data_IF_637704546887
#
_entry.id   IF_637704546887
#
_cell.length_a   1.000
_cell.length_b   1.000
_cell.length_c   1.000
_cell.angle_alpha   90.00
_cell.angle_beta   90.00
_cell.angle_gamma   90.00
#
_symmetry.space_group_name_H-M   'P 1'
#
loop_
_entity.id
_entity.type
_entity.pdbx_description
1 polymer ?
#
# COMPACT_ATOMS: atom_id res chain seq x y z
N UNK A 1 5.16 74.72 1.69
CA UNK A 1 5.81 73.72 1.23
C UNK A 1 7.29 73.83 0.73
N UNK A 2 8.21 72.58 1.38
CA UNK A 2 9.44 73.05 1.13
C UNK A 2 9.83 73.42 -0.13
N UNK A 3 10.77 74.01 -1.11
CA UNK A 3 11.56 74.03 -2.51
C UNK A 3 12.01 72.28 -2.66
N UNK A 4 11.85 71.96 -3.53
CA UNK A 4 12.71 70.73 -3.84
C UNK A 4 13.97 71.81 -4.81
N UNK A 5 14.98 71.74 -4.07
CA UNK A 5 16.30 72.37 -4.51
C UNK A 5 17.29 71.54 -4.21
N UNK A 6 18.31 72.47 -4.83
CA UNK A 6 19.48 71.87 -4.00
C UNK A 6 20.30 71.94 -2.73
N UNK A 7 19.74 73.19 -2.10
CA UNK A 7 19.47 73.42 -0.36
C UNK A 7 19.12 72.08 0.13
N UNK A 8 17.90 72.06 -0.15
CA UNK A 8 17.44 70.70 0.31
C UNK A 8 17.93 69.45 0.33
N UNK A 9 18.07 69.38 -0.87
CA UNK A 9 19.48 68.16 -1.76
C UNK A 9 20.15 67.56 -0.62
N UNK A 10 21.10 68.93 -0.68
CA UNK A 10 22.56 69.02 0.43
C UNK A 10 22.06 68.92 1.62
N UNK A 11 20.87 69.12 2.39
CA UNK A 11 20.55 69.27 3.90
C UNK A 11 19.90 67.55 3.97
N UNK A 12 19.55 67.20 2.94
CA UNK A 12 18.96 65.58 3.20
C UNK A 12 19.94 64.63 2.99
N UNK A 13 21.47 64.82 2.25
CA UNK A 13 22.48 63.97 2.21
C UNK A 13 23.32 64.42 3.52
N UNK A 14 23.40 65.47 3.76
CA UNK A 14 24.16 65.69 5.60
C UNK A 14 23.58 64.63 6.53
N UNK A 15 22.02 65.05 6.71
CA UNK A 15 21.13 64.29 7.40
C UNK A 15 20.93 62.69 7.37
N UNK A 16 21.40 62.21 6.50
CA UNK A 16 21.02 60.92 6.01
C UNK A 16 22.36 59.49 5.64
N UNK A 17 23.60 60.92 5.53
CA UNK A 17 25.05 60.46 5.21
C UNK A 17 25.10 59.73 3.95
N UNK A 18 24.26 60.84 3.15
CA UNK A 18 24.39 60.02 1.63
C UNK A 18 25.63 60.75 0.75
N UNK A 19 26.05 60.05 0.36
CA UNK A 19 27.21 59.96 -1.00
C UNK A 19 26.65 60.27 -2.19
N UNK A 20 26.18 61.61 -2.82
CA UNK A 20 26.35 61.65 -4.33
C UNK A 20 27.82 61.39 -5.14
N UNK A 21 27.33 61.09 -6.36
CA UNK A 21 28.01 60.70 -7.15
C UNK A 21 28.69 61.80 -8.44
N UNK A 22 28.15 62.87 -8.40
CA UNK A 22 27.75 64.10 -9.08
C UNK A 22 27.60 65.23 -8.38
N UNK A 23 28.38 66.62 -8.75
CA UNK A 23 27.73 67.54 -8.12
C UNK A 23 26.56 68.02 -8.65
N UNK A 24 25.21 68.68 -7.92
CA UNK A 24 23.96 69.01 -8.33
C UNK A 24 24.02 70.60 -8.06
N UNK A 25 25.36 71.26 -7.48
CA UNK A 25 24.91 72.76 -7.18
C UNK A 25 24.71 73.88 -8.46
N UNK A 26 25.05 73.13 -9.93
CA UNK A 26 24.61 74.07 -10.52
C UNK A 26 23.14 73.72 -11.38
N UNK A 27 22.86 72.72 -10.84
CA UNK A 27 21.44 71.95 -11.54
C UNK A 27 20.39 72.73 -11.30
N UNK A 28 19.00 72.86 -12.12
CA UNK A 28 17.74 72.91 -11.80
C UNK A 28 17.10 71.90 -11.40
N UNK A 29 17.32 71.42 -9.89
CA UNK A 29 16.79 70.21 -9.20
C UNK A 29 15.11 70.60 -9.27
N UNK A 30 14.22 69.80 -8.58
CA UNK A 30 13.36 69.38 -8.67
C UNK A 30 12.71 67.90 -8.27
N UNK A 31 11.24 67.91 -7.95
CA UNK A 31 10.80 66.46 -7.19
C UNK A 31 11.07 65.09 -8.06
N UNK A 32 11.35 65.54 -8.84
CA UNK A 32 11.70 64.45 -10.45
C UNK A 32 12.87 64.17 -11.34
N UNK A 33 13.50 64.86 -10.44
CA UNK A 33 15.21 65.31 -10.54
C UNK A 33 15.97 63.57 -10.00
N UNK A 34 16.66 62.74 -11.37
CA UNK A 34 17.25 61.50 -10.94
C UNK A 34 18.62 62.38 -10.14
N UNK A 35 18.87 61.66 -8.96
CA UNK A 35 19.62 61.87 -8.39
C UNK A 35 20.02 60.37 -8.04
N UNK A 36 21.88 60.45 -8.04
CA UNK A 36 22.50 59.35 -8.10
C UNK A 36 23.73 59.07 -7.34
N UNK A 37 23.53 58.20 -6.26
CA UNK A 37 24.32 58.34 -5.31
C UNK A 37 25.51 56.79 -4.81
N UNK A 38 25.77 56.75 -3.77
CA UNK A 38 26.93 55.79 -3.20
C UNK A 38 25.39 54.87 -2.56
N UNK A 39 25.41 53.35 -2.26
CA UNK A 39 24.81 52.43 -1.84
C UNK A 39 24.79 52.91 -0.14
N UNK A 40 23.67 53.42 0.86
CA UNK A 40 23.54 53.42 1.99
C UNK A 40 23.98 52.27 2.55
N UNK A 41 24.28 51.45 2.32
CA UNK A 41 24.48 49.62 2.82
C UNK A 41 25.91 49.33 2.79
N UNK A 42 26.53 49.67 3.95
CA UNK A 42 27.99 49.54 3.92
C UNK A 42 28.59 48.57 3.24
N UNK A 43 27.54 47.07 3.16
CA UNK A 43 28.44 46.13 2.76
C UNK A 43 27.70 45.72 1.19
N UNK A 44 27.77 47.03 0.41
CA UNK A 44 27.01 47.40 -0.41
C UNK A 44 27.68 48.22 -1.73
N UNK A 45 28.66 47.93 -2.62
CA UNK A 45 29.35 48.39 -3.69
C UNK A 45 28.91 49.11 -4.79
N UNK A 46 27.04 48.78 -4.87
CA UNK A 46 26.23 49.57 -6.02
C UNK A 46 26.01 50.81 -5.54
N UNK A 47 25.71 51.67 -6.78
CA UNK A 47 25.17 52.63 -6.70
C UNK A 47 23.45 52.83 -6.75
N UNK A 48 22.86 53.94 -6.49
CA UNK A 48 21.55 54.09 -6.41
C UNK A 48 21.14 55.32 -7.62
N UNK A 49 20.20 55.39 -8.33
CA UNK A 49 19.67 56.29 -9.17
C UNK A 49 18.34 56.38 -9.24
N UNK A 50 17.92 57.22 -8.56
CA UNK A 50 16.39 57.75 -7.66
C UNK A 50 15.81 59.06 -7.90
N UNK A 51 14.63 59.62 -8.20
CA UNK A 51 13.96 60.77 -8.66
C UNK A 51 14.29 61.15 -7.33
N UNK A 52 14.73 62.80 -6.57
CA UNK A 52 14.57 62.95 -5.57
C UNK A 52 13.59 62.76 -4.55
N UNK A 53 12.00 62.50 -5.17
CA UNK A 53 10.93 62.08 -4.24
C UNK A 53 10.93 60.63 -3.84
N UNK A 54 12.24 59.84 -4.69
CA UNK A 54 12.07 58.24 -4.03
C UNK A 54 13.38 58.51 -3.26
N UNK A 55 14.17 59.37 -3.41
CA UNK A 55 14.71 59.53 -2.30
C UNK A 55 14.46 59.80 -1.25
N UNK A 56 13.51 60.71 -1.29
CA UNK A 56 13.17 61.27 0.27
C UNK A 56 12.45 59.95 0.62
N UNK A 57 11.74 58.98 -0.02
CA UNK A 57 11.08 57.76 0.58
C UNK A 57 11.13 56.75 1.02
N UNK A 58 12.96 56.52 0.28
CA UNK A 58 13.45 55.24 0.29
C UNK A 58 14.50 55.39 0.82
N UNK A 59 15.28 56.44 1.54
CA UNK A 59 16.58 56.78 1.28
C UNK A 59 17.69 56.33 0.30
N UNK A 60 18.77 56.69 0.01
CA UNK A 60 20.15 56.87 -0.87
C UNK A 60 20.56 54.97 -0.99
N UNK A 61 19.30 53.72 -0.73
CA UNK A 61 19.31 52.66 -0.93
C UNK A 61 19.60 52.15 -1.99
N UNK A 62 20.43 51.51 -2.98
CA UNK A 62 20.59 50.67 -4.23
C UNK A 62 19.01 49.79 -4.56
N UNK A 63 18.77 49.49 -5.52
CA UNK A 63 17.45 48.75 -5.75
C UNK A 63 17.24 47.47 -5.02
N UNK A 64 18.37 46.82 -4.89
CA UNK A 64 18.45 45.33 -4.27
C UNK A 64 18.19 45.52 -2.61
N UNK A 65 19.38 46.71 -1.72
CA UNK A 65 19.08 46.73 -0.55
C UNK A 65 17.40 47.53 -0.19
N UNK A 66 17.16 48.84 -1.48
CA UNK A 66 15.47 48.74 -0.81
C UNK A 66 14.74 47.78 -1.09
N UNK A 67 14.87 46.75 -1.45
CA UNK A 67 13.85 45.66 -1.62
C UNK A 67 14.06 44.33 -0.32
N UNK A 68 15.44 44.12 -0.17
CA UNK A 68 15.69 43.83 1.36
C UNK A 68 15.00 44.45 2.42
N UNK A 69 15.71 45.77 3.07
CA UNK A 69 15.14 46.41 3.51
C UNK A 69 13.22 46.24 3.63
N UNK A 70 12.87 46.52 2.18
CA UNK A 70 11.33 46.57 2.33
C UNK A 70 10.72 45.09 2.95
N UNK A 71 11.63 43.83 2.69
CA UNK A 71 10.98 43.05 2.95
C UNK A 71 10.86 42.80 4.55
N UNK A 72 12.14 43.26 5.43
CA UNK A 72 11.81 43.17 6.82
C UNK A 72 11.14 44.04 7.31
N UNK A 73 10.45 45.09 6.89
CA UNK A 73 9.69 45.95 7.15
C UNK A 73 8.57 45.22 7.34
N UNK A 74 8.17 44.73 5.74
CA UNK A 74 6.40 44.47 5.66
C UNK A 74 6.72 42.54 6.82
N UNK A 75 7.71 42.37 7.43
CA UNK A 75 8.29 41.01 7.96
C UNK A 75 7.77 41.58 9.47
N UNK A 76 8.30 43.08 9.86
CA UNK A 76 8.17 43.52 11.00
C UNK A 76 6.72 44.06 11.37
N UNK A 77 6.01 44.58 10.00
CA UNK A 77 4.65 45.26 10.71
C UNK A 77 3.61 43.76 10.31
N UNK A 78 4.07 43.00 9.92
CA UNK A 78 3.40 41.28 9.94
C UNK A 78 2.95 41.26 11.09
N UNK A 79 4.31 41.19 12.19
CA UNK A 79 4.51 40.28 13.58
C UNK A 79 3.89 41.73 14.03
N UNK A 80 3.91 42.91 13.97
CA UNK A 80 2.90 44.15 15.06
C UNK A 80 1.68 43.58 14.78
N UNK A 81 1.55 43.45 13.46
CA UNK A 81 -0.12 43.46 13.45
C UNK A 81 -1.12 42.33 13.64
N UNK A 82 0.00 41.36 13.59
CA UNK A 82 -0.90 39.86 13.32
C UNK A 82 0.10 38.56 14.05
N UNK A 83 0.68 38.91 14.75
CA UNK A 83 1.75 38.19 15.57
C UNK A 83 2.73 37.38 14.89
N UNK A 84 2.52 37.52 13.46
CA UNK A 84 3.53 36.37 12.69
C UNK A 84 3.59 37.18 11.61
N UNK A 85 4.92 36.83 10.89
CA UNK A 85 6.02 37.09 10.36
C UNK A 85 5.21 37.29 8.64
N UNK A 86 4.40 36.77 8.41
CA UNK A 86 3.23 36.42 7.52
C UNK A 86 1.81 36.77 7.49
N UNK A 87 1.24 37.07 6.84
CA UNK A 87 -0.62 37.37 7.33
C UNK A 87 -1.39 36.28 7.01
N UNK A 88 -0.70 34.99 6.60
CA UNK A 88 -1.65 33.68 5.81
C UNK A 88 -1.05 32.75 6.99
N UNK A 89 -0.06 33.06 7.96
CA UNK A 89 -0.03 32.13 9.13
C UNK A 89 -0.84 32.33 10.02
N UNK A 90 -1.37 33.60 9.97
CA UNK A 90 -2.68 33.69 10.79
C UNK A 90 -3.92 32.99 10.59
N UNK A 91 -4.33 32.41 11.65
CA UNK A 91 -5.50 31.55 11.09
C UNK A 91 -6.78 32.76 11.50
N UNK A 92 -7.20 33.39 11.87
CA UNK A 92 -8.27 34.93 11.33
C UNK A 92 -8.09 35.37 10.56
N UNK A 93 -7.04 35.16 9.64
CA UNK A 93 -6.96 35.81 8.13
C UNK A 93 -6.87 34.85 7.22
N UNK A 94 -6.83 33.18 7.94
CA UNK A 94 -7.25 32.24 6.73
C UNK A 94 -8.23 32.01 7.06
N UNK A 95 -8.85 32.43 7.72
CA UNK A 95 -10.64 31.51 8.11
C UNK A 95 -11.04 33.03 7.10
N UNK A 96 -10.93 33.85 7.44
CA UNK A 96 -11.43 35.46 6.84
C UNK A 96 -11.53 34.48 5.26
N UNK A 97 -10.36 34.13 4.69
CA UNK A 97 -10.10 34.15 3.06
C UNK A 97 -11.28 32.69 2.93
N UNK A 98 -11.24 32.04 3.71
CA UNK A 98 -12.00 30.28 3.28
C UNK A 98 -13.91 31.00 3.23
N UNK A 99 -13.92 31.78 4.15
CA UNK A 99 -15.28 32.26 4.41
C UNK A 99 -15.75 32.65 3.15
N UNK A 100 -15.19 33.68 2.97
CA UNK A 100 -14.99 34.69 1.58
C UNK A 100 -15.47 33.92 0.54
N UNK A 101 -14.47 32.89 0.13
CA UNK A 101 -14.57 31.22 -0.42
C UNK A 101 -15.65 30.79 -1.03
N UNK A 102 -16.13 30.56 0.39
CA UNK A 102 -17.23 29.69 0.70
C UNK A 102 -18.26 30.35 0.61
N UNK A 103 -19.04 31.59 1.04
CA UNK A 103 -20.06 32.71 0.12
C UNK A 103 -20.14 32.61 -0.87
N UNK A 104 -18.91 33.15 -1.95
CA UNK A 104 -18.90 33.35 -3.18
C UNK A 104 -18.84 31.94 -4.08
N UNK A 105 -18.41 30.27 -3.70
CA UNK A 105 -18.39 29.65 -4.47
C UNK A 105 -18.71 28.17 -4.11
N UNK A 106 -19.28 28.32 -2.65
CA UNK A 106 -19.45 27.01 -2.62
C UNK A 106 -18.31 26.11 -1.78
N UNK A 107 -17.11 26.37 -1.19
CA UNK A 107 -15.78 25.57 -1.55
C UNK A 107 -14.89 26.60 -0.57
N UNK A 108 -14.04 26.15 0.65
CA UNK A 108 -13.03 26.85 1.00
C UNK A 108 -12.16 27.60 0.24
N UNK A 109 -11.83 26.82 -0.92
CA UNK A 109 -10.75 27.25 -1.84
C UNK A 109 -11.24 27.92 -3.29
N UNK A 110 -10.96 28.44 -3.97
CA UNK A 110 -11.58 28.91 -5.43
C UNK A 110 -11.47 27.75 -6.42
N UNK A 111 -9.70 27.16 -6.12
CA UNK A 111 -9.27 26.20 -6.93
C UNK A 111 -10.30 24.38 -6.62
N UNK A 112 -10.83 24.81 -5.33
CA UNK A 112 -11.83 23.13 -5.65
C UNK A 112 -12.96 23.49 -6.24
N UNK A 113 -12.98 25.01 -6.66
CA UNK A 113 -14.50 25.25 -7.31
C UNK A 113 -14.57 24.35 -9.09
N UNK A 114 -15.52 23.44 -9.66
CA UNK A 114 -15.95 22.55 -10.71
C UNK A 114 -15.23 23.57 -11.55
N UNK A 115 -16.16 24.69 -11.81
CA UNK A 115 -16.18 25.56 -12.78
C UNK A 115 -14.87 26.30 -13.17
N UNK A 116 -14.40 26.94 -11.84
CA UNK A 116 -13.06 27.25 -12.36
C UNK A 116 -11.98 26.64 -12.44
N UNK A 117 -12.30 25.03 -12.38
CA UNK A 117 -11.10 24.09 -12.99
C UNK A 117 -11.37 24.14 -14.19
N UNK A 118 -12.81 23.83 -14.75
CA UNK A 118 -13.24 23.44 -16.02
C UNK A 118 -12.73 24.74 -17.18
N UNK A 119 -12.98 25.60 -16.75
CA UNK A 119 -12.55 26.85 -17.06
C UNK A 119 -11.27 27.26 -17.33
N UNK A 120 -10.44 26.54 -16.45
CA UNK A 120 -8.73 26.51 -16.57
C UNK A 120 -8.49 25.19 -17.34
N UNK A 121 -8.94 24.33 -17.46
CA UNK A 121 -9.18 23.34 -18.16
C UNK A 121 -9.02 23.81 -20.26
N UNK A 122 -9.85 24.63 -20.45
CA UNK A 122 -10.64 24.88 -21.24
C UNK A 122 -9.66 25.95 -21.95
N UNK A 123 -9.32 26.93 -21.14
CA UNK A 123 -7.92 27.88 -21.62
C UNK A 123 -7.18 27.31 -21.88
N UNK A 124 -6.43 26.53 -20.99
CA UNK A 124 -5.32 25.79 -21.55
C UNK A 124 -5.71 24.84 -22.79
N UNK A 125 -6.81 24.37 -22.80
CA UNK A 125 -6.83 23.47 -24.24
C UNK A 125 -6.76 24.81 -25.75
N UNK A 126 -7.87 25.44 -25.09
CA UNK A 126 -7.66 26.45 -26.50
C UNK A 126 -6.32 27.00 -26.63
N UNK A 127 -5.68 27.38 -25.55
CA UNK A 127 -4.09 28.09 -25.80
C UNK A 127 -3.06 27.08 -26.14
N UNK A 128 -3.28 25.45 -25.55
CA UNK A 128 -1.78 24.96 -25.98
C UNK A 128 -2.41 23.67 -26.39
N UNK A 129 -3.43 23.32 -26.63
CA UNK A 129 -3.99 22.33 -26.82
C UNK A 129 -3.98 20.74 -26.29
N UNK A 130 -3.58 20.77 -24.68
CA UNK A 130 -3.16 20.30 -23.54
C UNK A 130 -4.30 21.09 -22.55
N UNK A 131 -4.94 19.97 -21.27
CA UNK A 131 -5.64 20.31 -20.09
C UNK A 131 -4.71 21.50 -19.24
N UNK A 132 -3.09 20.67 -19.56
CA UNK A 132 -2.53 21.58 -18.47
C UNK A 132 -0.90 22.02 -18.85
N UNK A 133 -0.21 22.89 -19.43
CA UNK A 133 1.05 22.94 -19.71
C UNK A 133 1.77 22.15 -19.05
N UNK A 134 2.29 21.65 -18.31
CA UNK A 134 2.86 20.68 -17.49
C UNK A 134 3.21 19.21 -18.81
N UNK A 135 2.20 18.92 -19.16
CA UNK A 135 2.07 18.16 -20.37
C UNK A 135 2.49 18.31 -21.49
N UNK A 136 3.04 19.59 -21.89
CA UNK A 136 3.33 19.62 -23.28
C UNK A 136 4.66 19.40 -23.52
N UNK A 137 5.17 18.98 -24.41
CA UNK A 137 6.51 18.30 -24.32
C UNK A 137 7.60 19.08 -24.19
N UNK A 138 7.52 20.14 -24.56
CA UNK A 138 8.94 21.28 -24.45
C UNK A 138 8.68 21.68 -23.09
N UNK A 139 7.69 21.12 -21.91
CA UNK A 139 8.02 21.54 -20.97
C UNK A 139 8.28 20.73 -20.10
N UNK A 140 8.15 19.55 -20.34
CA UNK A 140 8.74 17.57 -20.09
C UNK A 140 10.32 18.19 -20.38
N UNK A 141 10.63 18.47 -21.59
CA UNK A 141 11.97 18.34 -22.52
C UNK A 141 12.84 19.13 -21.05
N UNK A 142 11.76 20.65 -21.02
CA UNK A 142 12.95 21.70 -20.36
C UNK A 142 13.22 21.31 -18.51
N UNK A 143 12.49 20.67 -18.20
CA UNK A 143 12.07 20.26 -16.86
C UNK A 143 13.19 18.68 -16.52
N UNK A 144 13.29 17.66 -17.71
CA UNK A 144 14.11 16.54 -17.71
C UNK A 144 15.86 17.17 -17.93
N UNK A 145 15.78 18.32 -19.01
CA UNK A 145 17.17 19.07 -19.24
C UNK A 145 17.87 19.85 -17.69
N UNK A 146 16.50 20.82 -17.17
CA UNK A 146 16.87 21.18 -15.53
C UNK A 146 17.74 19.84 -14.69
N UNK A 147 16.91 19.01 -14.38
CA UNK A 147 16.91 17.78 -13.58
C UNK A 147 18.32 17.41 -14.08
N UNK A 148 18.95 16.61 -15.01
CA UNK A 148 20.21 15.97 -15.88
C UNK A 148 21.30 17.13 -15.47
N UNK A 149 21.06 18.49 -15.20
CA UNK A 149 21.81 19.46 -15.15
C UNK A 149 22.73 19.63 -13.36
N UNK A 150 21.13 19.49 -12.76
CA UNK A 150 21.47 19.62 -11.33
C UNK A 150 21.31 18.40 -10.64
N UNK A 151 21.09 17.39 -11.23
CA UNK A 151 21.33 16.26 -10.40
C UNK A 151 21.32 14.95 -11.25
N UNK A 152 21.81 14.93 -12.80
CA UNK A 152 22.37 13.29 -13.23
C UNK A 152 21.28 12.57 -13.79
N UNK A 153 20.68 13.24 -13.55
CA UNK A 153 18.99 12.01 -13.79
C UNK A 153 17.84 12.95 -14.32
N UNK A 154 17.10 12.05 -15.14
CA UNK A 154 15.69 13.40 -15.30
C UNK A 154 15.04 13.03 -14.49
N UNK A 155 14.77 12.33 -13.37
CA UNK A 155 13.64 12.68 -12.79
C UNK A 155 14.70 13.16 -11.03
N UNK A 156 14.27 13.96 -10.58
CA UNK A 156 15.03 14.17 -9.08
C UNK A 156 14.79 12.71 -7.75
N UNK A 157 13.90 12.16 -8.13
CA UNK A 157 13.68 10.85 -6.96
C UNK A 157 14.33 10.08 -7.35
N UNK A 158 15.32 9.95 -8.72
CA UNK A 158 15.87 9.16 -8.78
C UNK A 158 17.79 9.69 -8.73
N UNK A 159 17.81 10.67 -7.74
CA UNK A 159 18.83 10.96 -7.64
C UNK A 159 19.35 10.54 -6.35
N UNK A 160 20.47 9.85 -6.26
CA UNK A 160 21.07 9.12 -4.88
C UNK A 160 21.10 10.33 -4.07
N UNK A 161 21.47 11.11 -4.08
CA UNK A 161 21.46 12.69 -3.34
C UNK A 161 20.39 13.10 -3.17
N UNK A 162 19.08 12.84 -3.88
CA UNK A 162 17.53 13.51 -3.22
C UNK A 162 17.08 12.50 -2.36
N UNK A 163 18.02 11.18 -2.77
CA UNK A 163 16.81 9.55 -1.75
C UNK A 163 18.15 10.13 -0.25
N UNK A 164 18.93 10.38 -0.56
CA UNK A 164 19.84 10.15 1.18
C UNK A 164 19.23 11.77 1.92
N UNK A 165 19.18 12.86 1.19
CA UNK A 165 18.08 13.73 1.94
C UNK A 165 16.96 13.63 2.25
N UNK A 166 15.82 12.83 1.57
CA UNK A 166 14.95 12.24 2.29
C UNK A 166 15.30 11.37 3.48
N UNK A 167 15.98 10.64 3.48
CA UNK A 167 16.48 9.25 4.30
C UNK A 167 16.72 10.37 5.49
N UNK A 168 17.82 11.04 5.31
CA UNK A 168 18.39 11.70 6.85
C UNK A 168 17.25 12.62 7.32
N UNK A 169 16.64 12.89 6.90
CA UNK A 169 15.26 14.00 6.63
C UNK A 169 13.86 13.37 7.52
N UNK A 170 13.91 12.25 7.17
CA UNK A 170 12.92 10.94 7.83
C UNK A 170 13.73 10.27 9.07
N UNK A 171 14.41 10.23 9.42
CA UNK A 171 15.46 10.28 10.39
C UNK A 171 15.21 11.35 11.15
N UNK A 172 15.95 12.52 11.05
CA UNK A 172 15.92 13.67 11.89
C UNK A 172 14.61 14.35 12.57
N UNK A 173 13.15 13.81 11.51
CA UNK A 173 12.28 13.97 11.89
C UNK A 173 11.65 12.83 12.98
N UNK A 174 11.50 11.68 12.68
CA UNK A 174 10.66 10.32 12.69
C UNK A 174 11.62 9.58 13.30
N UNK A 175 12.62 9.19 13.22
CA UNK A 175 13.59 8.25 14.05
C UNK A 175 13.85 7.06 12.96
N UNK A 176 13.00 7.25 11.87
CA UNK A 176 13.10 5.89 10.74
C UNK A 176 13.52 6.57 9.25
N UNK A 177 14.37 5.90 8.86
CA UNK A 177 14.74 5.62 7.41
C UNK A 177 13.55 6.17 6.58
N UNK A 178 12.17 5.90 6.40
CA UNK A 178 11.04 5.70 5.86
C UNK A 178 9.88 6.24 6.42
N UNK A 179 9.77 7.55 5.58
CA UNK A 179 8.38 8.37 6.68
C UNK A 179 7.26 7.13 6.35
N UNK A 180 7.04 6.40 5.77
CA UNK A 180 6.23 5.33 6.11
C UNK A 180 6.26 4.18 7.36
N UNK A 181 7.08 4.18 7.66
CA UNK A 181 7.40 3.23 8.81
C UNK A 181 7.21 4.16 10.05
N UNK A 182 6.68 4.93 10.16
CA UNK A 182 6.92 5.94 11.52
C UNK A 182 5.32 5.71 11.87
N UNK A 183 5.43 5.16 13.52
CA UNK A 183 4.14 4.95 13.66
C UNK A 183 2.86 6.11 13.64
N UNK A 184 3.28 7.42 13.61
CA UNK A 184 2.55 8.63 13.62
C UNK A 184 1.86 8.25 12.51
N UNK A 185 2.49 8.11 11.40
CA UNK A 185 2.35 8.41 10.05
C UNK A 185 1.48 6.77 9.33
N UNK A 186 1.37 5.96 10.21
CA UNK A 186 0.69 4.95 9.87
C UNK A 186 -0.44 5.03 10.28
N UNK A 187 -0.74 5.62 11.94
CA UNK A 187 -1.80 5.86 12.68
C UNK A 187 -2.66 6.92 11.67
N UNK A 188 -1.89 8.06 11.28
CA UNK A 188 -2.96 9.07 10.51
C UNK A 188 -3.25 8.74 9.14
N UNK A 189 -2.58 7.71 8.54
CA UNK A 189 -3.34 7.34 7.19
C UNK A 189 -4.21 6.40 7.21
N UNK A 190 -4.36 5.30 8.72
CA UNK A 190 -5.65 4.84 9.10
C UNK A 190 -6.87 6.03 9.45
N UNK A 191 -6.46 6.80 9.85
CA UNK A 191 -7.73 7.92 10.84
C UNK A 191 -8.27 8.38 9.41
N UNK A 192 -7.61 9.14 8.32
CA UNK A 192 -7.59 9.38 7.59
C UNK A 192 -8.83 8.62 6.47
N UNK A 193 -8.35 7.31 6.74
CA UNK A 193 -8.87 6.21 5.35
C UNK A 193 -10.24 5.87 5.97
N UNK A 194 -10.15 5.94 7.37
CA UNK A 194 -11.32 5.99 8.23
C UNK A 194 -12.51 6.87 8.34
N UNK A 195 -12.05 8.09 8.64
CA UNK A 195 -12.71 9.49 8.20
C UNK A 195 -13.50 9.60 6.56
N UNK A 196 -12.95 9.06 5.84
CA UNK A 196 -13.48 9.45 4.38
C UNK A 196 -14.06 7.56 4.59
N UNK A 197 -14.02 6.78 4.53
CA UNK A 197 -14.61 5.37 4.00
C UNK A 197 -14.73 4.43 4.86
N UNK A 198 -14.88 4.97 6.50
CA UNK A 198 -15.59 4.14 7.38
C UNK A 198 -14.73 2.89 7.32
N UNK A 199 -13.53 2.62 6.68
CA UNK A 199 -12.45 1.74 7.05
C UNK A 199 -10.82 1.62 7.17
N UNK A 200 -9.93 0.93 8.12
CA UNK A 200 -8.92 1.00 8.16
C UNK A 200 -8.06 1.51 6.55
N UNK A 201 -8.46 0.48 5.12
CA UNK A 201 -7.77 0.72 4.29
C UNK A 201 -8.35 0.47 2.93
N UNK A 202 -7.81 1.42 2.19
CA UNK A 202 -9.00 1.23 1.10
C UNK A 202 -9.77 0.54 0.26
N UNK A 203 -9.24 -0.50 0.45
CA UNK A 203 -9.68 -1.69 -0.36
C UNK A 203 -10.66 -2.32 0.39
N UNK A 204 -11.13 -2.04 2.21
CA UNK A 204 -11.94 -2.40 2.41
C UNK A 204 -13.32 -2.25 2.32
N UNK A 205 -12.93 -1.06 1.25
CA UNK A 205 -14.29 -0.23 1.13
C UNK A 205 -14.83 -0.93 -0.24
N UNK A 206 -16.61 -1.55 0.04
CA UNK A 206 -17.02 -1.88 -1.16
C UNK A 206 -16.94 -1.22 -2.36
N UNK A 207 -17.22 0.04 -2.01
CA UNK A 207 -17.51 1.44 -2.65
C UNK A 207 -16.19 1.59 -3.31
N UNK A 208 -14.72 1.21 -3.65
CA UNK A 208 -13.48 1.28 -3.71
C UNK A 208 -12.86 0.81 -4.57
N UNK A 209 -13.59 -0.88 -4.04
CA UNK A 209 -13.14 -2.25 -4.43
C UNK A 209 -14.39 -2.00 -6.11
N UNK A 210 -15.37 -1.36 -5.94
CA UNK A 210 -16.07 -1.34 -7.44
C UNK A 210 -15.59 -0.07 -8.21
N UNK A 211 -15.55 0.60 -7.73
CA UNK A 211 -15.12 1.75 -8.81
C UNK A 211 -13.45 1.30 -9.57
N UNK A 212 -12.45 0.59 -8.64
CA UNK A 212 -11.22 -0.24 -9.03
C UNK A 212 -12.11 -1.16 -10.63
N UNK A 213 -13.12 -2.25 -10.28
CA UNK A 213 -13.36 -2.94 -10.90
C UNK A 213 -14.01 -2.11 -12.24
N UNK A 214 -14.56 -0.94 -11.81
CA UNK A 214 -14.92 -0.03 -13.20
C UNK A 214 -14.28 0.18 -14.01
N UNK A 215 -13.21 0.78 -13.66
CA UNK A 215 -12.14 1.56 -14.20
C UNK A 215 -11.48 0.38 -15.06
N UNK A 216 -11.10 -1.23 -14.12
CA UNK A 216 -10.42 -2.59 -15.08
C UNK A 216 -11.24 -2.45 -16.34
N UNK A 217 -12.81 -2.18 -15.96
CA UNK A 217 -14.10 -2.88 -17.10
C UNK A 217 -13.61 -1.78 -18.57
N UNK A 218 -13.79 -0.38 -18.26
CA UNK A 218 -13.69 0.90 -19.18
C UNK A 218 -12.41 0.59 -20.00
N UNK A 219 -11.08 0.21 -19.06
CA UNK A 219 -9.92 0.01 -19.72
C UNK A 219 -9.37 -1.31 -20.51
N UNK A 220 -9.70 -2.02 -19.82
CA UNK A 220 -9.23 -3.55 -20.27
C UNK A 220 -10.39 -4.79 -20.27
N UNK A 221 -12.21 -4.33 -20.36
CA UNK A 221 -13.30 -5.21 -20.88
C UNK A 221 -13.39 -6.12 -19.78
N UNK A 222 -12.56 -6.07 -18.66
CA UNK A 222 -12.23 -6.89 -17.42
C UNK A 222 -12.43 -6.34 -15.65
N UNK A 223 -12.88 -7.46 -14.95
CA UNK A 223 -12.94 -6.77 -13.48
C UNK A 223 -11.47 -6.29 -13.12
N UNK A 224 -10.78 -7.32 -13.28
CA UNK A 224 -9.31 -7.40 -12.47
C UNK A 224 -8.21 -7.02 -14.17
N UNK A 225 -7.50 -6.36 -13.73
CA UNK A 225 -6.59 -5.95 -14.60
C UNK A 225 -5.34 -7.23 -15.26
N UNK A 226 -4.98 -8.43 -14.69
CA UNK A 226 -4.15 -9.19 -14.89
C UNK A 226 -4.96 -10.24 -15.13
N UNK A 227 -6.77 -10.59 -15.37
CA UNK A 227 -7.63 -11.36 -16.01
C UNK A 227 -7.11 -10.47 -17.80
N UNK A 228 -6.97 -9.59 -18.22
CA UNK A 228 -6.78 -8.97 -19.61
C UNK A 228 -5.03 -10.20 -19.73
N UNK A 229 -5.32 -10.77 -21.32
CA UNK A 229 -4.23 -11.11 -21.76
C UNK A 229 -3.64 -9.98 -22.08
N UNK A 230 -3.78 -9.06 -23.22
CA UNK A 230 -2.94 -7.98 -23.38
C UNK A 230 -2.08 -7.36 -21.95
N UNK A 231 -2.75 -7.02 -20.38
CA UNK A 231 -1.51 -7.07 -19.74
C UNK A 231 -1.02 -7.79 -19.34
N UNK A 232 -1.23 -9.11 -19.46
CA UNK A 232 -0.30 -10.00 -19.23
C UNK A 232 0.99 -10.84 -19.79
N UNK A 233 0.31 -10.56 -21.54
CA UNK A 233 1.56 -10.47 -22.58
C UNK A 233 2.55 -9.28 -22.57
N UNK A 234 2.03 -8.09 -21.90
CA UNK A 234 3.02 -6.86 -21.89
C UNK A 234 3.91 -6.87 -20.83
N UNK A 235 3.23 -8.02 -19.56
CA UNK A 235 4.49 -8.37 -18.50
C UNK A 235 5.21 -9.81 -18.78
N UNK A 236 4.96 -10.30 -19.97
CA UNK A 236 5.80 -11.16 -20.23
C UNK A 236 6.99 -10.90 -20.89
N UNK A 237 6.82 -9.81 -22.11
CA UNK A 237 7.30 -9.00 -22.75
C UNK A 237 8.76 -8.32 -22.03
N UNK A 238 8.04 -7.67 -20.82
CA UNK A 238 8.96 -6.48 -20.43
C UNK A 238 9.72 -8.03 -19.24
N UNK A 239 9.26 -8.97 -18.91
CA UNK A 239 10.35 -10.21 -18.09
C UNK A 239 11.33 -10.64 -19.12
N UNK A 240 10.94 -10.76 -20.37
CA UNK A 240 12.01 -11.30 -21.58
C UNK A 240 12.55 -10.08 -21.50
N UNK A 241 12.65 -8.81 -21.96
CA UNK A 241 13.76 -7.91 -22.48
C UNK A 241 14.54 -7.97 -20.93
N UNK A 242 13.84 -7.87 -19.77
CA UNK A 242 14.64 -7.74 -18.93
C UNK A 242 15.65 -9.10 -17.82
N UNK A 243 14.96 -10.38 -18.26
CA UNK A 243 15.33 -11.36 -17.28
C UNK A 243 15.82 -12.39 -18.51
N UNK A 244 15.55 -12.05 -19.61
CA UNK A 244 15.86 -13.48 -20.87
C UNK A 244 14.64 -14.46 -20.86
N UNK A 245 13.42 -14.28 -19.57
CA UNK A 245 12.33 -15.59 -19.30
C UNK A 245 11.14 -14.78 -19.39
N UNK A 246 10.27 -15.64 -19.41
CA UNK A 246 8.83 -14.89 -19.41
C UNK A 246 8.40 -15.13 -17.88
N UNK A 247 8.87 -15.47 -17.40
CA UNK A 247 8.44 -15.17 -15.65
C UNK A 247 9.35 -15.32 -14.72
N UNK A 248 9.78 -13.95 -13.84
CA UNK A 248 11.25 -13.60 -13.15
C UNK A 248 11.57 -14.86 -12.62
N UNK A 249 11.10 -15.99 -11.68
CA UNK A 249 11.41 -17.08 -10.64
C UNK A 249 12.21 -18.15 -11.90
N UNK A 250 11.56 -17.67 -12.72
CA UNK A 250 12.85 -18.77 -13.77
C UNK A 250 14.28 -18.44 -14.21
N UNK A 251 14.40 -17.41 -14.07
CA UNK A 251 15.77 -16.60 -14.38
C UNK A 251 16.39 -17.21 -12.52
N UNK A 252 17.58 -17.92 -13.18
CA UNK A 252 18.65 -18.61 -11.80
C UNK A 252 18.73 -17.94 -11.29
N UNK A 253 19.42 -16.16 -11.68
CA UNK A 253 20.07 -15.50 -10.72
C UNK A 253 19.56 -14.60 -9.85
N UNK A 254 17.86 -14.46 -10.41
CA UNK A 254 16.46 -14.11 -9.28
C UNK A 254 16.34 -15.27 -8.19
N UNK A 255 16.47 -16.41 -8.81
CA UNK A 255 16.46 -17.61 -7.46
C UNK A 255 17.56 -17.52 -6.56
N UNK A 256 18.71 -17.87 -7.10
CA UNK A 256 19.69 -17.01 -5.78
C UNK A 256 19.02 -16.10 -4.76
N UNK A 257 19.27 -14.85 -5.59
CA UNK A 257 19.32 -13.49 -5.14
C UNK A 257 18.27 -13.85 -3.84
N UNK A 258 17.02 -14.47 -4.42
CA UNK A 258 15.91 -15.07 -3.10
C UNK A 258 16.31 -16.29 -1.77
N UNK A 259 17.47 -17.09 -2.22
CA UNK A 259 18.09 -17.73 -1.36
C UNK A 259 19.14 -17.72 -0.35
N UNK A 260 19.96 -16.76 -1.10
CA UNK A 260 20.50 -15.41 -0.37
C UNK A 260 19.82 -14.73 0.84
N UNK A 261 18.83 -14.27 0.57
CA UNK A 261 18.27 -13.07 1.35
C UNK A 261 17.44 -13.73 2.18
N UNK A 262 17.04 -15.37 1.82
CA UNK A 262 16.13 -16.19 3.13
C UNK A 262 17.15 -16.57 3.97
N UNK A 263 18.98 -16.93 3.57
CA UNK A 263 19.64 -17.85 4.50
C UNK A 263 19.84 -16.43 5.33
N UNK A 264 19.89 -15.21 5.01
CA UNK A 264 20.35 -14.02 5.26
C UNK A 264 19.08 -13.55 6.58
N UNK A 265 18.13 -13.69 6.28
CA UNK A 265 17.12 -13.64 7.59
C UNK A 265 16.21 -14.69 8.34
N UNK A 266 16.65 -15.62 7.85
CA UNK A 266 15.88 -16.87 8.59
C UNK A 266 17.10 -18.33 8.65
N UNK A 267 18.36 -18.14 8.04
CA UNK A 267 19.32 -19.31 8.24
C UNK A 267 19.06 -20.33 7.21
N UNK A 268 18.51 -20.01 6.53
CA UNK A 268 17.94 -21.24 5.55
C UNK A 268 17.26 -21.08 4.08
N UNK A 269 17.44 -21.80 3.14
CA UNK A 269 17.09 -21.31 1.67
C UNK A 269 15.40 -21.08 1.38
N UNK A 270 14.39 -21.62 1.97
CA UNK A 270 13.45 -21.34 2.27
C UNK A 270 12.94 -20.83 3.49
N UNK A 271 12.34 -19.74 3.37
CA UNK A 271 11.06 -19.26 5.19
C UNK A 271 10.81 -20.33 5.72
N UNK A 272 10.39 -21.77 5.06
CA UNK A 272 8.86 -22.91 5.31
C UNK A 272 10.02 -23.68 5.96
N UNK A 273 11.49 -24.02 6.25
CA UNK A 273 11.99 -24.55 6.43
C UNK A 273 12.03 -24.08 8.13
N UNK A 274 12.15 -22.87 8.09
CA UNK A 274 12.44 -21.94 9.08
C UNK A 274 11.79 -22.67 10.75
N UNK A 275 12.58 -22.96 11.71
CA UNK A 275 11.85 -23.05 12.83
C UNK A 275 10.94 -22.05 13.27
N UNK A 276 11.31 -20.73 13.67
CA UNK A 276 10.90 -19.81 13.87
C UNK A 276 9.61 -19.46 12.99
N UNK A 277 9.52 -19.66 11.55
CA UNK A 277 8.25 -19.81 10.48
C UNK A 277 7.47 -20.22 11.08
N UNK A 278 7.80 -21.61 10.88
CA UNK A 278 6.49 -23.12 11.86
C UNK A 278 5.72 -22.70 12.79
N UNK A 279 6.97 -22.32 13.71
CA UNK A 279 6.15 -21.96 15.23
C UNK A 279 5.17 -20.80 14.82
N UNK A 280 5.07 -19.71 14.74
CA UNK A 280 4.58 -18.40 14.31
C UNK A 280 3.38 -18.98 13.30
N UNK A 281 3.44 -20.01 12.30
CA UNK A 281 2.10 -20.89 12.02
C UNK A 281 1.27 -21.31 12.88
N UNK A 282 1.99 -22.07 13.94
CA UNK A 282 1.27 -22.74 15.10
C UNK A 282 0.61 -21.88 15.86
N UNK A 283 1.29 -20.82 16.48
CA UNK A 283 0.62 -19.66 16.89
C UNK A 283 -0.45 -19.10 16.16
N UNK A 284 -0.53 -18.74 15.00
CA UNK A 284 -1.33 -18.45 14.30
C UNK A 284 -2.55 -19.12 14.64
N UNK A 285 -2.25 -20.69 14.24
CA UNK A 285 -3.43 -21.70 14.63
C UNK A 285 -4.21 -21.59 14.98
N UNK A 286 -3.19 -21.85 17.27
CA UNK A 286 -4.14 -21.66 18.18
C UNK A 286 -4.91 -20.89 18.69
N UNK A 287 -3.96 -19.70 17.91
CA UNK A 287 -4.87 -18.88 18.37
C UNK A 287 -6.04 -18.33 17.56
N UNK A 288 -6.00 -18.41 16.71
CA UNK A 288 -7.40 -18.43 15.44
C UNK A 288 -8.25 -19.72 15.21
N UNK A 289 -7.63 -21.23 15.88
CA UNK A 289 -8.86 -22.42 16.12
C UNK A 289 -8.90 -23.04 17.33
N UNK A 290 -7.76 -22.71 18.20
CA UNK A 290 -7.18 -23.76 19.26
C UNK A 290 -6.67 -24.84 18.94
N UNK A 291 -6.06 -24.91 17.61
CA UNK A 291 -5.66 -26.08 17.35
C UNK A 291 -4.08 -25.88 16.68
N UNK A 292 -2.99 -26.83 16.29
CA UNK A 292 -1.82 -26.53 15.60
C UNK A 292 -1.83 -26.12 14.14
N UNK A 293 -3.01 -27.04 14.01
CA UNK A 293 -2.79 -27.45 12.23
C UNK A 293 -4.51 -27.05 11.90
N UNK A 294 -4.62 -26.43 10.41
CA UNK A 294 -5.69 -25.71 10.17
C UNK A 294 -6.52 -27.27 9.94
N UNK A 295 -5.94 -28.46 9.20
CA UNK A 295 -6.28 -29.95 9.17
C UNK A 295 -7.04 -30.05 10.33
N UNK A 296 -6.51 -29.84 11.17
CA UNK A 296 -7.61 -30.69 12.65
C UNK A 296 -8.48 -29.30 12.78
N UNK A 297 -8.84 -28.72 12.22
CA UNK A 297 -10.55 -27.95 12.30
C UNK A 297 -11.24 -28.57 11.50
N UNK A 298 -12.26 -29.64 11.45
CA UNK A 298 -13.35 -30.44 10.93
C UNK A 298 -13.64 -29.48 9.94
N UNK A 299 -14.46 -28.37 9.94
CA UNK A 299 -14.86 -27.58 9.26
C UNK A 299 -13.68 -27.21 7.51
N UNK A 300 -12.64 -26.87 8.00
CA UNK A 300 -12.13 -26.49 7.34
C UNK A 300 -11.41 -27.99 6.58
N UNK A 301 -11.34 -28.89 7.35
CA UNK A 301 -10.52 -30.80 6.73
C UNK A 301 -11.78 -30.82 5.33
N UNK A 302 -13.39 -30.47 6.03
CA UNK A 302 -14.14 -30.73 4.81
C UNK A 302 -14.16 -30.11 3.85
N UNK A 303 -14.44 -28.82 3.40
CA UNK A 303 -14.05 -28.12 2.64
C UNK A 303 -12.97 -28.17 1.62
N UNK A 304 -11.55 -28.78 2.60
CA UNK A 304 -10.60 -29.00 1.94
C UNK A 304 -10.77 -30.41 0.55
N UNK A 305 -11.51 -31.49 1.72
CA UNK A 305 -11.41 -32.40 1.03
C UNK A 305 -12.87 -32.41 -0.32
N UNK A 306 -13.96 -31.71 0.13
CA UNK A 306 -15.04 -31.13 -1.21
C UNK A 306 -14.23 -30.83 -2.67
N UNK A 307 -12.83 -30.25 -2.61
CA UNK A 307 -12.50 -29.40 -3.67
C UNK A 307 -11.47 -30.15 -3.58
N UNK A 308 -11.00 -31.78 -3.62
CA UNK A 308 -9.85 -32.39 -4.08
C UNK A 308 -10.59 -33.09 -5.49
N UNK A 309 -9.22 -33.17 -6.04
CA UNK A 309 -9.79 -33.73 -7.41
C UNK A 309 -9.88 -34.58 -8.07
N UNK A 310 -10.15 -35.67 -6.99
CA UNK A 310 -10.60 -37.27 -7.29
C UNK A 310 -11.81 -37.68 -6.37
N UNK A 311 -12.87 -36.37 -5.93
CA UNK A 311 -13.90 -36.15 -5.17
C UNK A 311 -15.19 -37.40 -6.51
N UNK A 312 -15.81 -37.69 -6.38
CA UNK A 312 -16.60 -38.52 -6.84
C UNK A 312 -18.08 -38.04 -6.29
N UNK A 313 -19.29 -38.14 -7.07
CA UNK A 313 -21.08 -38.31 -6.56
C UNK A 313 -20.96 -39.47 -6.05
N UNK A 314 -21.78 -39.61 -4.99
CA UNK A 314 -22.54 -40.51 -4.41
C UNK A 314 -23.78 -40.54 -4.52
N UNK A 315 -25.11 -41.21 -4.80
CA UNK A 315 -26.76 -41.14 -4.81
C UNK A 315 -26.93 -41.85 -3.48
N UNK A 316 -27.71 -41.30 -2.81
CA UNK A 316 -27.61 -42.40 -1.39
C UNK A 316 -29.49 -42.64 -1.76
N UNK A 317 -29.51 -43.77 -1.21
CA UNK A 317 -31.34 -44.26 -1.11
C UNK A 317 -31.97 -43.47 -0.96
N UNK A 318 -32.22 -42.45 -0.53
CA UNK A 318 -32.51 -41.34 0.16
C UNK A 318 -32.99 -40.13 -1.08
N UNK A 319 -31.96 -40.04 -2.33
CA UNK A 319 -31.81 -39.20 -3.14
C UNK A 319 -30.57 -38.36 -3.06
N UNK A 320 -30.17 -37.92 -1.62
CA UNK A 320 -28.99 -36.80 -1.52
C UNK A 320 -28.02 -37.40 -2.34
N UNK A 321 -27.20 -36.34 -2.60
CA UNK A 321 -25.65 -36.80 -3.53
C UNK A 321 -25.19 -36.38 -2.42
N UNK A 322 -23.92 -37.06 -2.10
CA UNK A 322 -22.51 -37.06 -1.32
C UNK A 322 -21.41 -36.85 -1.53
N UNK A 323 -20.24 -36.29 -1.12
CA UNK A 323 -19.22 -36.79 -2.37
C UNK A 323 -17.90 -37.44 -1.51
N UNK A 324 -17.63 -38.42 -2.16
CA UNK A 324 -17.11 -39.34 -1.55
C UNK A 324 -15.63 -39.71 -2.26
N UNK A 325 -14.28 -39.99 -1.62
CA UNK A 325 -13.01 -40.52 -2.24
C UNK A 325 -12.31 -41.31 -2.07
N UNK A 326 -12.05 -42.16 -3.35
CA UNK A 326 -11.61 -43.43 -3.15
C UNK A 326 -12.32 -44.38 -3.32
N UNK A 327 -12.40 -45.37 -2.22
CA UNK A 327 -13.10 -46.82 -2.18
C UNK A 327 -14.03 -46.73 -1.45
N UNK A 328 -14.45 -45.38 -0.75
CA UNK A 328 -15.70 -45.47 0.05
C UNK A 328 -16.98 -46.26 -0.49
N UNK A 329 -17.40 -45.89 -1.73
CA UNK A 329 -18.73 -46.21 -2.44
C UNK A 329 -18.80 -47.79 -2.10
N UNK A 330 -18.06 -49.04 -2.72
CA UNK A 330 -17.99 -50.10 -2.01
C UNK A 330 -18.26 -50.68 -0.32
N UNK A 331 -17.71 -49.74 0.40
CA UNK A 331 -18.46 -49.89 1.81
C UNK A 331 -19.64 -49.33 1.89
N UNK A 332 -20.11 -48.10 1.60
CA UNK A 332 -21.54 -47.80 1.38
C UNK A 332 -22.28 -48.97 0.90
N UNK A 333 -22.01 -49.17 -0.40
CA UNK A 333 -22.97 -50.39 -1.20
C UNK A 333 -23.24 -51.53 0.04
N UNK A 334 -22.29 -52.18 0.98
CA UNK A 334 -22.13 -53.11 1.39
C UNK A 334 -23.09 -52.94 2.70
N UNK A 335 -23.02 -51.91 3.30
CA UNK A 335 -23.28 -51.17 4.44
C UNK A 335 -25.24 -50.73 4.45
N UNK A 336 -25.32 -50.16 3.38
CA UNK A 336 -26.77 -50.32 2.78
C UNK A 336 -27.26 -51.28 2.39
N UNK A 337 -27.11 -51.88 1.27
CA UNK A 337 -27.69 -52.86 0.43
C UNK A 337 -27.70 -54.50 0.98
N UNK A 338 -26.30 -54.62 1.52
CA UNK A 338 -25.76 -55.95 2.35
C UNK A 338 -26.09 -56.12 3.75
N UNK A 339 -25.25 -55.52 4.36
CA UNK A 339 -26.46 -55.26 6.11
C UNK A 339 -27.11 -55.14 6.43
N UNK A 340 -27.92 -54.11 5.38
CA UNK A 340 -29.12 -53.08 5.81
C UNK A 340 -28.93 -52.39 6.77
N UNK A 341 -28.06 -51.69 6.89
CA UNK A 341 -27.67 -50.47 8.02
C UNK A 341 -28.67 -49.35 7.04
N UNK A 342 -29.25 -48.75 8.56
CA UNK A 342 -29.98 -47.35 8.32
C UNK A 342 -29.55 -46.04 7.73
N UNK A 343 -29.61 -45.93 6.62
CA UNK A 343 -28.66 -44.23 5.98
C UNK A 343 -28.82 -43.50 7.13
N UNK A 344 -29.53 -43.05 8.24
CA UNK A 344 -29.33 -42.13 9.43
C UNK A 344 -28.46 -42.33 10.21
N UNK A 345 -27.94 -43.68 10.23
CA UNK A 345 -27.48 -43.90 11.43
C UNK A 345 -25.77 -44.09 10.48
N UNK A 346 -25.60 -43.64 9.83
CA UNK A 346 -24.73 -43.43 9.25
C UNK A 346 -24.15 -42.29 8.70
N UNK A 347 -22.78 -42.04 9.88
CA UNK A 347 -22.06 -40.37 10.04
C UNK A 347 -20.88 -40.44 8.68
N UNK A 348 -20.65 -39.55 8.04
CA UNK A 348 -19.71 -39.22 7.80
C UNK A 348 -18.55 -38.35 7.06
N UNK A 349 -19.68 -37.09 7.50
CA UNK A 349 -18.83 -35.55 7.52
C UNK A 349 -18.62 -35.81 8.30
N UNK A 350 -17.31 -35.03 8.04
CA UNK A 350 -15.55 -34.95 9.20
C UNK A 350 -16.23 -34.16 10.16
N UNK A 351 -17.11 -33.46 10.24
CA UNK A 351 -17.80 -32.42 11.70
C UNK A 351 -18.67 -33.33 12.14
N UNK A 352 -19.22 -34.39 11.70
CA UNK A 352 -20.21 -34.94 12.92
C UNK A 352 -18.97 -36.53 13.19
N UNK A 353 -18.10 -37.07 13.00
CA UNK A 353 -17.77 -38.48 12.80
C UNK A 353 -17.00 -38.27 14.42
N UNK A 354 -16.77 -39.21 15.78
CA UNK A 354 -16.19 -39.09 16.32
C UNK A 354 -14.92 -38.08 16.25
N UNK A 355 -14.25 -37.46 17.38
CA UNK A 355 -13.20 -36.77 17.48
C UNK A 355 -12.22 -37.72 18.38
N UNK A 356 -11.30 -38.34 17.02
CA UNK A 356 -10.39 -39.43 17.51
C UNK A 356 -8.65 -38.46 17.14
N UNK A 357 -7.93 -38.24 18.32
CA UNK A 357 -6.96 -37.91 18.38
C UNK A 357 -5.82 -39.13 18.53
N UNK A 358 -4.53 -38.94 17.37
CA UNK A 358 -3.49 -40.10 17.55
C UNK A 358 -2.28 -39.48 17.44
N UNK A 359 -1.03 -40.11 17.92
CA UNK A 359 0.12 -39.33 18.29
C UNK A 359 0.73 -40.57 16.93
N UNK A 360 1.41 -40.12 15.95
CA UNK A 360 1.99 -40.70 15.05
C UNK A 360 3.73 -41.53 15.40
N UNK A 361 4.05 -42.37 14.25
CA UNK A 361 5.49 -43.12 14.90
C UNK A 361 6.61 -41.84 15.44
N UNK A 362 6.19 -40.80 14.88
CA UNK A 362 7.19 -39.81 14.98
C UNK A 362 6.86 -38.79 16.75
N UNK A 363 6.01 -39.72 17.12
CA UNK A 363 5.32 -38.16 18.37
C UNK A 363 4.51 -37.32 18.35
N UNK A 364 3.90 -37.01 16.74
CA UNK A 364 3.45 -35.83 16.13
C UNK A 364 1.57 -36.21 16.37
N UNK A 365 1.09 -35.15 17.00
CA UNK A 365 -0.38 -35.24 16.91
C UNK A 365 -1.19 -35.27 15.68
N UNK A 366 -1.97 -36.02 15.31
CA UNK A 366 -2.85 -35.59 14.19
C UNK A 366 -4.62 -35.89 14.61
N UNK A 367 -5.30 -35.19 14.00
CA UNK A 367 -6.96 -36.15 14.06
C UNK A 367 -7.21 -36.67 13.01
N UNK A 368 -7.49 -37.87 12.84
CA UNK A 368 -8.21 -38.81 12.47
C UNK A 368 -9.74 -38.60 12.41
N UNK A 369 -10.01 -38.02 10.95
CA UNK A 369 -11.06 -38.51 10.81
C UNK A 369 -11.70 -39.72 10.36
N UNK A 370 -12.33 -40.34 10.91
CA UNK A 370 -13.23 -41.16 10.34
C UNK A 370 -13.77 -41.74 8.92
N UNK A 371 -13.47 -42.34 7.95
CA UNK A 371 -14.30 -42.65 6.61
C UNK A 371 -15.96 -42.82 6.91
N UNK A 372 -16.16 -43.60 7.90
CA UNK A 372 -17.60 -43.59 8.25
C UNK A 372 -18.03 -44.48 9.96
N UNK A 373 -18.52 -43.70 10.31
CA UNK A 373 -19.02 -44.17 11.61
C UNK A 373 -20.51 -44.74 11.92
N UNK A 374 -20.85 -45.94 12.35
CA UNK A 374 -22.53 -46.23 12.58
C UNK A 374 -22.69 -46.30 13.89
N UNK A 375 -23.75 -44.85 14.31
CA UNK A 375 -23.91 -44.50 15.64
C UNK A 375 -24.26 -45.57 16.24
N UNK A 376 -25.47 -46.51 15.91
CA UNK A 376 -26.12 -47.80 16.94
C UNK A 376 -25.31 -48.75 17.03
N UNK A 377 -23.97 -49.10 16.26
CA UNK A 377 -23.20 -50.26 16.83
C UNK A 377 -21.95 -49.56 18.10
N UNK A 378 -21.95 -47.91 17.67
CA UNK A 378 -20.52 -47.57 18.33
C UNK A 378 -19.25 -48.13 17.34
N UNK A 379 -19.43 -48.00 15.94
CA UNK A 379 -18.29 -48.64 14.88
C UNK A 379 -17.76 -47.74 14.05
N UNK A 380 -16.77 -47.80 14.29
CA UNK A 380 -16.05 -46.76 13.15
C UNK A 380 -15.33 -47.76 12.04
N UNK A 381 -15.50 -47.46 10.78
CA UNK A 381 -14.91 -48.35 10.01
C UNK A 381 -14.06 -46.88 9.19
N UNK A 382 -12.79 -47.66 8.73
CA UNK A 382 -11.59 -46.99 7.86
C UNK A 382 -11.58 -48.01 6.21
N UNK A 383 -11.78 -47.37 5.38
CA UNK A 383 -11.77 -47.70 4.22
C UNK A 383 -10.81 -47.33 3.13
N UNK A 384 -9.73 -48.71 3.03
CA UNK A 384 -8.24 -48.56 1.99
C UNK A 384 -8.17 -49.59 1.51
N UNK A 385 -7.70 -49.33 0.13
CA UNK A 385 -7.18 -50.00 -1.10
C UNK A 385 -6.14 -51.11 -0.36
N UNK A 386 -5.50 -52.38 -1.29
CA UNK A 386 -5.09 -52.89 -0.92
C UNK A 386 -3.73 -52.44 -0.65
N UNK A 387 -3.48 -51.84 -1.70
CA UNK A 387 -2.21 -50.53 -1.99
C UNK A 387 -2.08 -49.73 -1.02
N UNK A 388 -2.80 -48.94 -0.81
CA UNK A 388 -2.52 -48.08 0.80
C UNK A 388 -2.64 -48.30 1.78
N UNK A 389 -3.27 -49.29 2.15
CA UNK A 389 -3.40 -50.48 3.36
C UNK A 389 -1.77 -51.21 3.10
N UNK A 390 -1.21 -51.44 2.52
CA UNK A 390 0.33 -52.40 2.54
C UNK A 390 1.01 -50.87 2.45
N UNK A 391 0.73 -49.55 2.22
CA UNK A 391 2.10 -48.58 2.45
C UNK A 391 2.24 -48.01 3.45
N UNK A 392 0.59 -47.84 4.22
CA UNK A 392 0.49 -47.42 5.28
C UNK A 392 -0.07 -48.22 6.68
N UNK A 393 0.64 -49.23 6.15
CA UNK A 393 0.44 -50.22 7.39
C UNK A 393 -0.02 -49.42 8.96
N UNK A 394 0.97 -49.32 9.26
CA UNK A 394 1.83 -49.03 11.09
C UNK A 394 0.92 -47.74 11.33
N UNK A 395 0.32 -46.88 10.64
CA UNK A 395 -0.56 -45.57 10.56
C UNK A 395 -1.73 -45.72 10.52
N UNK A 396 -1.91 -46.97 10.41
CA UNK A 396 -3.61 -47.50 10.06
C UNK A 396 -3.84 -47.96 11.45
N UNK A 397 -2.96 -48.36 12.05
CA UNK A 397 -3.80 -49.28 12.68
C UNK A 397 -3.17 -48.70 13.86
N UNK A 398 -2.42 -47.53 14.16
CA UNK A 398 -2.33 -46.70 15.47
C UNK A 398 -3.45 -45.96 15.82
N UNK A 399 -3.96 -46.28 14.28
CA UNK A 399 -5.67 -44.96 14.54
C UNK A 399 -6.50 -45.60 14.71
N UNK A 400 -6.67 -47.31 14.53
CA UNK A 400 -7.39 -48.04 14.76
C UNK A 400 -7.49 -48.27 16.40
N UNK A 401 -6.06 -48.55 17.43
CA UNK A 401 -5.87 -48.91 18.44
C UNK A 401 -6.23 -47.65 19.24
N UNK A 402 -5.92 -46.49 18.92
CA UNK A 402 -6.20 -45.03 19.28
C UNK A 402 -7.87 -44.84 19.46
N UNK A 403 -8.76 -45.42 18.78
CA UNK A 403 -10.09 -45.28 18.79
C UNK A 403 -10.58 -46.63 19.43
N UNK A 404 -10.06 -47.65 19.44
CA UNK A 404 -10.46 -48.64 20.79
C UNK A 404 -10.29 -48.23 22.31
N UNK A 405 -9.00 -47.89 22.20
CA UNK A 405 -9.05 -47.20 23.68
C UNK A 405 -10.20 -45.98 24.43
N UNK A 406 -10.49 -45.24 23.42
CA UNK A 406 -11.58 -44.19 23.34
C UNK A 406 -13.06 -44.76 23.43
N UNK A 407 -13.03 -46.62 23.42
CA UNK A 407 -14.28 -47.33 23.65
C UNK A 407 -14.72 -47.78 22.37
N UNK A 408 -14.69 -47.00 21.20
CA UNK A 408 -15.02 -47.24 19.86
C UNK A 408 -15.06 -48.47 19.15
N UNK A 409 -15.99 -49.91 18.80
CA UNK A 409 -15.33 -50.28 17.90
C UNK A 409 -14.71 -50.20 16.49
N UNK A 410 -13.66 -50.61 15.85
CA UNK A 410 -13.41 -50.08 14.83
C UNK A 410 -12.64 -51.28 13.73
N UNK A 411 -12.99 -51.39 12.71
CA UNK A 411 -12.94 -51.89 11.53
C UNK A 411 -12.06 -51.10 10.37
N UNK A 412 -11.16 -51.80 9.99
CA UNK A 412 -10.59 -51.56 8.49
C UNK A 412 -10.76 -52.75 7.66
N UNK A 413 -11.61 -51.76 6.56
CA UNK A 413 -12.08 -52.63 5.21
C UNK A 413 -11.17 -52.30 4.02
N UNK A 414 -10.21 -53.40 3.67
CA UNK A 414 -9.48 -53.54 2.72
C UNK A 414 -10.27 -53.58 1.07
N UNK A 415 -9.86 -52.85 0.48
CA UNK A 415 -10.41 -53.50 -1.28
C UNK A 415 -9.87 -53.64 -2.00
N UNK A 416 -9.79 -53.94 -3.30
CA UNK A 416 -9.14 -54.83 -4.67
C UNK A 416 -9.74 -53.55 -5.49
N UNK A 417 -9.25 -53.43 -6.35
CA UNK A 417 -9.26 -52.59 -7.57
C UNK A 417 -10.73 -52.82 -8.35
N UNK A 418 -11.17 -54.21 -8.12
CA UNK A 418 -12.93 -54.44 -8.25
C UNK A 418 -14.11 -54.27 -7.68
N UNK A 419 -13.52 -54.07 -6.37
CA UNK A 419 -14.65 -53.58 -5.26
C UNK A 419 -14.93 -54.86 -4.12
N UNK A 420 -14.14 -55.85 -3.99
CA UNK A 420 -14.17 -56.79 -3.56
C UNK A 420 -13.56 -56.51 -2.11
N UNK A 421 -14.12 -56.79 -1.04
CA UNK A 421 -13.26 -57.34 0.24
C UNK A 421 -11.89 -58.36 0.39
N UNK A 422 -10.99 -57.57 0.31
CA UNK A 422 -9.92 -58.53 0.31
C UNK A 422 -9.66 -58.97 2.14
N UNK A 423 -9.82 -57.98 3.06
CA UNK A 423 -9.19 -58.25 4.10
C UNK A 423 -10.24 -57.17 5.21
N UNK A 424 -10.55 -57.65 6.29
CA UNK A 424 -11.42 -57.11 7.42
C UNK A 424 -10.21 -57.54 8.53
N UNK A 425 -9.69 -55.91 8.65
CA UNK A 425 -9.15 -56.31 10.07
C UNK A 425 -10.60 -55.27 11.57
N UNK A 426 -10.49 -56.20 12.36
CA UNK A 426 -11.31 -55.88 13.54
C UNK A 426 -10.56 -55.39 14.98
#
# INVERSE_FOLDING_TARGET
>A
MSRYDYTYLKDLCEKNNIKLLHDYSCNSINIFSNIEGECLNENCNHHFSKSFRSLLKTNGYCLGCSKIFGKEKIKQTCLDKYGVDNPLKCQTVRDKMKNTCMEKYGVEYSSQCKEIQDKVKETNMSRYGVTCGLKLEETKNKIKKTCMEKYGVEYPSQSHLIKEKKKISAIKKYGVEHISQAEEVKEKKKQTCFMNHGVEHPMQSGEIKEKGKETCMKHFGVEYSLQSSEVRDKGKVTCLEKYGVEHPLQNEEIRNKIKETCIEKYGVEYPSQSEEVKNKIKETYLKKYGVEHNMHVPELSEKCSHQSYLSKEYTLPSGKVIKIQGYEKFAWNHLLFQEKICENDIVYERINVPELWYLDNEGKKHRHYVDIYIHSKNLCIEVKSSWTAYKKQDNIFIKQECAKELGYLYEIWVYDAKGNIVEKFK
#
